data_IF_774027426959
#
_entry.id   IF_774027426959
#
_cell.length_a   1.000
_cell.length_b   1.000
_cell.length_c   1.000
_cell.angle_alpha   90.00
_cell.angle_beta   90.00
_cell.angle_gamma   90.00
#
_symmetry.space_group_name_H-M   'P 1'
#
loop_
_entity.id
_entity.type
_entity.pdbx_description
1 polymer ?
#
# COMPACT_ATOMS: atom_id res chain seq x y z
N UNK A 1 -6.12 19.91 -9.64
CA UNK A 1 -6.30 18.54 -9.64
C UNK A 1 -4.75 18.21 -9.60
N UNK A 2 -3.60 17.32 -8.88
CA UNK A 2 -2.75 16.84 -9.05
C UNK A 2 -3.05 14.97 -9.88
N UNK A 3 -2.35 15.21 -11.27
CA UNK A 3 -2.48 14.07 -11.67
C UNK A 3 -1.95 12.93 -10.56
N UNK A 4 -2.57 11.33 -10.76
CA UNK A 4 -1.91 10.52 -9.75
C UNK A 4 -0.84 10.30 -10.60
N UNK A 5 0.39 10.06 -9.49
CA UNK A 5 1.75 9.65 -10.11
C UNK A 5 2.43 7.94 -9.82
N UNK A 6 2.30 6.97 -11.09
CA UNK A 6 2.36 6.20 -10.87
C UNK A 6 3.90 5.65 -11.25
N UNK A 7 4.35 4.72 -10.21
CA UNK A 7 5.65 4.02 -10.41
C UNK A 7 5.57 2.71 -11.20
N UNK A 8 6.24 2.69 -12.40
CA UNK A 8 6.28 1.15 -12.80
C UNK A 8 7.49 0.41 -12.87
N UNK A 9 8.14 -0.66 -12.14
CA UNK A 9 9.05 -1.54 -12.31
C UNK A 9 9.42 -2.62 -12.54
N UNK A 10 10.00 -2.26 -14.02
CA UNK A 10 9.91 -3.76 -15.33
C UNK A 10 10.67 -3.23 -15.91
N UNK A 11 11.30 -4.43 -16.24
CA UNK A 11 12.69 -4.32 -17.24
C UNK A 11 12.45 -4.72 -18.79
N UNK A 12 11.15 -5.41 -18.77
CA UNK A 12 10.75 -5.87 -19.80
C UNK A 12 10.04 -4.91 -20.93
N UNK A 13 11.62 -4.38 -21.78
CA UNK A 13 10.76 -2.88 -22.77
C UNK A 13 9.16 -2.79 -23.35
N UNK A 14 8.78 -3.77 -23.36
CA UNK A 14 8.03 -4.21 -24.58
C UNK A 14 6.39 -3.97 -23.59
N UNK A 15 6.40 -4.68 -22.10
CA UNK A 15 5.13 -4.39 -21.34
C UNK A 15 5.34 -2.81 -20.74
N UNK A 16 6.83 -2.36 -20.22
CA UNK A 16 6.99 -1.43 -20.12
C UNK A 16 6.17 -0.36 -20.51
N UNK A 17 6.74 0.01 -22.20
CA UNK A 17 6.17 0.84 -23.22
C UNK A 17 4.79 0.61 -22.72
N UNK A 18 3.88 -0.63 -23.09
CA UNK A 18 2.48 -0.75 -23.33
C UNK A 18 1.85 -0.22 -21.95
N UNK A 19 2.09 -0.40 -20.71
CA UNK A 19 2.13 0.54 -19.68
C UNK A 19 2.03 1.88 -19.55
N UNK A 20 3.31 2.65 -19.89
CA UNK A 20 3.78 3.60 -20.17
C UNK A 20 2.52 4.24 -21.09
N UNK A 21 2.59 3.50 -22.37
CA UNK A 21 1.17 4.56 -23.19
C UNK A 21 -0.12 4.32 -22.54
N UNK A 22 -0.34 3.10 -22.16
CA UNK A 22 -1.65 3.00 -21.38
C UNK A 22 -1.49 4.41 -20.70
N UNK A 23 -0.92 5.02 -19.61
CA UNK A 23 -0.92 5.35 -18.47
C UNK A 23 -1.35 6.87 -19.19
N UNK A 24 -0.15 7.59 -20.03
CA UNK A 24 -0.55 8.25 -21.20
C UNK A 24 -1.75 8.39 -21.41
N UNK A 25 -2.55 7.38 -22.19
CA UNK A 25 -3.83 7.75 -22.60
C UNK A 25 -4.67 8.10 -21.87
N UNK A 26 -4.18 7.88 -20.40
CA UNK A 26 -5.35 7.89 -18.96
C UNK A 26 -4.68 9.31 -18.27
N UNK A 27 -3.94 10.15 -18.87
CA UNK A 27 -3.19 11.10 -18.67
C UNK A 27 -3.06 11.15 -16.91
N UNK A 28 -2.85 9.75 -16.74
CA UNK A 28 -1.41 9.51 -15.58
C UNK A 28 0.23 10.04 -15.76
N UNK A 29 0.55 10.60 -14.75
CA UNK A 29 2.18 10.39 -14.78
C UNK A 29 2.92 9.32 -14.25
N UNK A 30 3.82 9.14 -14.80
CA UNK A 30 4.42 7.82 -14.34
C UNK A 30 6.04 8.10 -14.22
N UNK A 31 6.61 6.96 -13.47
CA UNK A 31 7.81 7.12 -13.89
C UNK A 31 8.34 5.62 -14.46
N UNK A 32 9.93 5.00 -14.37
CA UNK A 32 9.44 3.99 -14.70
C UNK A 32 11.40 3.41 -14.35
N UNK A 33 11.36 2.46 -13.81
CA UNK A 33 12.60 1.22 -12.81
C UNK A 33 12.26 0.23 -13.72
N UNK A 34 14.24 0.37 -14.65
CA UNK A 34 13.82 -1.01 -14.90
C UNK A 34 14.75 -2.28 -14.39
N UNK A 35 14.84 -1.91 -13.21
CA UNK A 35 15.42 -2.65 -12.11
C UNK A 35 15.28 -2.67 -10.19
N UNK A 36 15.44 -3.49 -9.54
CA UNK A 36 14.86 -3.62 -8.44
C UNK A 36 15.51 -2.73 -7.10
N UNK A 37 16.76 -2.01 -7.49
CA UNK A 37 17.87 -1.06 -7.26
C UNK A 37 17.05 0.29 -7.59
N UNK A 38 17.23 0.73 -8.44
CA UNK A 38 16.04 1.93 -9.19
C UNK A 38 15.04 2.04 -8.63
N UNK A 39 14.42 1.14 -8.56
CA UNK A 39 12.75 1.28 -8.29
C UNK A 39 12.62 1.71 -6.84
N UNK A 40 13.28 0.68 -6.00
CA UNK A 40 13.09 1.33 -4.36
C UNK A 40 13.60 2.64 -4.50
N UNK A 41 14.87 2.98 -5.46
CA UNK A 41 15.21 4.59 -5.25
C UNK A 41 13.95 5.19 -5.53
N UNK A 42 13.68 5.77 -6.77
CA UNK A 42 12.48 6.05 -7.25
C UNK A 42 10.95 5.87 -6.41
N UNK A 43 10.36 5.01 -5.73
CA UNK A 43 9.71 4.71 -4.60
C UNK A 43 9.55 5.69 -3.90
N UNK A 44 10.85 5.83 -2.84
CA UNK A 44 11.24 6.75 -1.87
C UNK A 44 11.49 8.03 -2.50
N UNK A 45 11.90 8.37 -3.66
CA UNK A 45 12.27 9.94 -3.69
C UNK A 45 11.13 10.59 -4.34
N UNK A 46 10.02 9.78 -4.94
CA UNK A 46 8.87 10.82 -5.79
C UNK A 46 7.46 10.24 -5.20
N UNK A 47 7.76 9.53 -4.40
CA UNK A 47 6.89 9.19 -3.53
C UNK A 47 4.95 8.47 -4.41
N UNK A 48 4.81 7.74 -5.07
CA UNK A 48 4.40 7.75 -6.16
C UNK A 48 2.92 7.01 -5.46
N UNK A 49 1.88 7.43 -6.17
CA UNK A 49 0.42 7.01 -5.54
C UNK A 49 0.01 5.50 -5.69
N UNK A 50 0.68 5.04 -6.44
CA UNK A 50 0.66 3.23 -6.82
C UNK A 50 1.79 2.99 -7.87
N UNK A 51 2.28 1.73 -7.18
CA UNK A 51 3.47 1.20 -7.83
C UNK A 51 2.95 -0.37 -8.43
N UNK A 52 3.41 -0.15 -9.76
CA UNK A 52 3.64 -1.68 -10.84
C UNK A 52 4.67 -2.27 -10.24
N UNK A 53 4.51 -3.39 -10.24
CA UNK A 53 5.77 -3.99 -9.63
C UNK A 53 6.21 -5.71 -10.97
N UNK A 54 7.02 -5.72 -11.83
CA UNK A 54 7.43 -7.12 -11.77
C UNK A 54 8.07 -7.95 -10.47
N UNK A 55 7.87 -9.40 -10.40
CA UNK A 55 8.60 -10.10 -9.54
C UNK A 55 9.97 -10.51 -10.23
N UNK A 56 9.83 -10.96 -12.18
CA UNK A 56 11.33 -11.45 -12.30
C UNK A 56 12.15 -10.33 -12.73
N UNK A 57 12.40 -9.47 -11.63
CA UNK A 57 13.71 -8.45 -12.01
C UNK A 57 15.25 -8.68 -12.09
N UNK A 58 15.88 -8.45 -12.85
CA UNK A 58 17.80 -8.86 -13.35
C UNK A 58 18.50 -8.83 -11.81
N UNK A 59 18.24 -7.94 -11.06
CA UNK A 59 18.64 -7.67 -9.77
C UNK A 59 18.39 -8.11 -8.17
N UNK A 60 17.25 -8.17 -8.03
CA UNK A 60 16.48 -8.70 -7.13
C UNK A 60 15.06 -8.99 -7.40
N UNK A 61 14.52 -9.64 -6.38
CA UNK A 61 13.15 -10.94 -6.55
C UNK A 61 12.26 -9.33 -5.88
N UNK A 62 11.33 -9.17 -6.85
CA UNK A 62 9.93 -9.00 -6.28
C UNK A 62 9.79 -8.58 -5.10
N UNK A 63 9.28 -9.53 -4.69
CA UNK A 63 9.01 -10.29 -3.28
C UNK A 63 10.08 -9.15 -2.22
N UNK A 64 11.37 -9.43 -2.48
CA UNK A 64 12.22 -8.57 -1.25
C UNK A 64 11.91 -7.00 -1.69
N UNK A 65 11.20 -6.47 -2.76
CA UNK A 65 11.53 -4.85 -3.05
C UNK A 65 10.32 -4.48 -1.88
N UNK A 66 9.33 -5.75 -2.56
CA UNK A 66 7.75 -5.31 -1.37
C UNK A 66 8.38 -5.18 0.06
N UNK A 67 8.57 -5.89 0.11
CA UNK A 67 9.42 -6.14 1.94
C UNK A 67 10.09 -4.89 2.43
N UNK A 68 10.93 -4.29 1.66
CA UNK A 68 11.48 -3.34 1.48
C UNK A 68 10.92 -1.99 1.92
N UNK A 69 9.80 -2.02 0.85
CA UNK A 69 8.75 -0.38 0.58
C UNK A 69 7.47 -0.32 1.76
N UNK A 70 7.57 -1.92 2.19
CA UNK A 70 6.57 -1.85 3.29
C UNK A 70 7.44 -1.65 4.69
N UNK A 71 8.56 -1.64 4.51
CA UNK A 71 9.14 -0.89 6.15
C UNK A 71 9.36 0.81 6.35
N UNK A 72 9.06 1.23 5.25
CA UNK A 72 8.77 2.65 4.94
C UNK A 72 7.48 3.64 4.53
N UNK A 73 6.52 2.31 3.57
CA UNK A 73 5.65 3.14 3.07
C UNK A 73 4.27 2.31 3.19
N UNK A 74 3.43 2.61 2.63
CA UNK A 74 1.87 1.92 2.86
C UNK A 74 1.36 2.11 1.52
N UNK A 75 2.01 2.72 0.42
CA UNK A 75 1.82 2.94 -0.86
C UNK A 75 1.21 1.31 -1.78
N UNK A 76 -0.37 1.31 -2.59
CA UNK A 76 -0.49 0.92 -2.84
C UNK A 76 0.64 -0.19 -3.92
N UNK A 77 0.51 -1.37 -3.92
CA UNK A 77 1.23 -2.32 -4.65
C UNK A 77 0.65 -3.40 -5.72
N UNK A 78 0.46 -2.92 -7.07
CA UNK A 78 -0.16 -4.13 -7.74
C UNK A 78 1.45 -4.80 -8.73
N UNK A 79 1.13 -6.21 -7.90
CA UNK A 79 2.28 -6.97 -8.74
C UNK A 79 1.96 -7.30 -10.11
N UNK A 80 2.55 -7.58 -11.44
CA UNK A 80 2.54 -7.29 -12.63
C UNK A 80 3.40 -8.88 -12.93
N UNK A 81 2.93 -9.94 -13.41
CA UNK A 81 4.24 -10.82 -13.32
C UNK A 81 3.96 -12.05 -14.04
N UNK A 82 4.77 -12.97 -14.56
CA UNK A 82 4.23 -13.91 -15.23
C UNK A 82 4.15 -15.25 -14.31
N UNK A 83 4.88 -14.93 -13.10
CA UNK A 83 4.67 -16.10 -11.94
C UNK A 83 2.97 -16.04 -11.86
N UNK A 84 2.77 -17.59 -12.18
CA UNK A 84 0.77 -17.82 -12.52
C UNK A 84 0.73 -18.59 -11.23
N UNK A 85 1.42 -19.42 -10.60
CA UNK A 85 1.29 -20.46 -9.40
C UNK A 85 0.49 -20.09 -8.05
N UNK A 86 -0.51 -20.39 -7.51
CA UNK A 86 -0.82 -19.25 -6.79
C UNK A 86 0.27 -19.60 -5.10
N UNK A 87 1.17 -20.11 -5.01
CA UNK A 87 2.29 -19.95 -4.34
C UNK A 87 2.24 -18.31 -4.41
N UNK A 88 3.41 -18.09 -5.69
CA UNK A 88 3.70 -17.25 -5.74
C UNK A 88 2.89 -15.83 -5.62
N UNK A 89 1.83 -16.12 -5.65
CA UNK A 89 0.50 -14.81 -5.46
C UNK A 89 0.61 -14.92 -3.96
N UNK A 90 0.34 -16.06 -3.36
CA UNK A 90 -0.23 -15.90 -2.14
C UNK A 90 1.39 -15.15 -1.30
N UNK A 91 2.67 -15.61 -1.65
CA UNK A 91 4.07 -14.91 -1.02
C UNK A 91 4.04 -13.87 -1.56
N UNK A 92 3.28 -13.03 -2.55
CA UNK A 92 3.23 -11.60 -2.80
C UNK A 92 2.58 -10.77 -2.08
N UNK A 93 1.33 -11.51 -1.55
CA UNK A 93 0.32 -11.04 -0.70
C UNK A 93 0.62 -10.55 0.60
N UNK A 94 1.27 -12.15 0.65
CA UNK A 94 1.40 -11.80 2.35
C UNK A 94 2.19 -11.09 2.63
N UNK A 95 3.60 -10.70 1.89
CA UNK A 95 4.76 -9.87 1.51
C UNK A 95 3.78 -8.21 1.55
N UNK A 96 3.27 -8.09 1.01
CA UNK A 96 2.86 -6.65 1.18
C UNK A 96 1.64 -6.16 0.20
N UNK A 97 1.67 -6.83 -0.72
CA UNK A 97 1.14 -6.66 -2.14
C UNK A 97 -0.45 -5.68 -2.02
N UNK A 98 -1.04 -5.76 -2.54
CA UNK A 98 -2.14 -5.43 -2.77
C UNK A 98 -3.39 -6.17 -3.94
N UNK A 99 -2.64 -6.21 -4.72
CA UNK A 99 -3.07 -7.03 -5.84
C UNK A 99 -2.43 -7.59 -6.94
N UNK A 100 -2.62 -8.41 -7.49
CA UNK A 100 -1.37 -9.02 -8.61
C UNK A 100 -2.32 -9.43 -10.12
N UNK A 101 -1.72 -9.31 -10.65
CA UNK A 101 -1.95 -9.24 -11.99
C UNK A 101 -1.39 -10.45 -12.80
N UNK A 102 -1.53 -11.59 -13.50
CA UNK A 102 -0.80 -12.60 -14.35
C UNK A 102 -0.98 -11.73 -15.89
N UNK A 103 0.41 -11.83 -16.08
CA UNK A 103 0.92 -11.47 -17.37
C UNK A 103 0.60 -13.37 -18.18
N UNK A 104 -0.29 -12.98 -19.66
CA UNK A 104 -0.51 -11.94 -20.31
C UNK A 104 -1.43 -11.45 -19.78
N UNK A 105 -1.90 -9.90 -19.85
CA UNK A 105 -3.38 -9.55 -18.75
C UNK A 105 -3.90 -8.61 -20.41
N UNK A 106 -5.00 -7.76 -19.76
CA UNK A 106 -5.50 -6.74 -20.96
C UNK A 106 -5.23 -5.69 -20.32
N UNK A 107 -5.25 -4.52 -20.86
CA UNK A 107 -4.90 -2.84 -20.55
C UNK A 107 -6.58 -2.40 -20.07
N UNK A 108 -7.18 -3.22 -20.52
CA UNK A 108 -8.94 -2.97 -18.95
C UNK A 108 -9.18 -3.77 -17.77
N UNK A 109 -8.17 -4.73 -17.94
CA UNK A 109 -7.91 -5.28 -16.38
C UNK A 109 -6.77 -4.84 -15.35
N UNK A 110 -5.53 -3.61 -15.93
CA UNK A 110 -4.58 -3.47 -15.61
C UNK A 110 -5.22 -2.10 -15.15
N UNK A 111 -6.02 -0.99 -16.18
CA UNK A 111 -6.68 0.02 -15.82
C UNK A 111 -7.57 -0.33 -14.64
N UNK A 112 -8.42 -1.12 -14.55
CA UNK A 112 -9.65 -1.53 -13.47
C UNK A 112 -8.66 -1.65 -12.32
N UNK A 113 -7.62 -2.58 -12.21
CA UNK A 113 -7.54 -2.62 -10.53
C UNK A 113 -6.23 -1.56 -10.28
N UNK A 114 -6.05 -0.20 -11.01
CA UNK A 114 -5.43 0.70 -11.25
C UNK A 114 -6.63 1.53 -10.18
N UNK A 115 -7.47 1.90 -10.80
CA UNK A 115 -8.32 2.27 -10.67
C UNK A 115 -9.14 2.38 -9.38
N UNK A 116 -9.22 0.92 -8.63
CA UNK A 116 -9.67 0.62 -7.06
C UNK A 116 -8.56 1.22 -6.55
N UNK A 117 -6.95 0.97 -6.62
CA UNK A 117 -6.02 1.46 -6.03
C UNK A 117 -6.01 2.60 -5.50
N UNK A 118 -5.83 3.19 -7.18
CA UNK A 118 -6.03 4.96 -6.43
C UNK A 118 -7.53 5.16 -5.85
N UNK A 119 -8.66 4.98 -6.03
CA UNK A 119 -9.81 5.03 -5.32
C UNK A 119 -9.35 4.95 -3.63
N UNK A 120 -8.90 3.89 -3.34
CA UNK A 120 -8.37 3.50 -1.84
C UNK A 120 -7.73 5.07 -1.26
N UNK A 121 -6.38 5.49 -2.30
CA UNK A 121 -5.49 6.40 -1.82
C UNK A 121 -6.18 7.95 -1.67
N UNK A 122 -7.49 8.02 -2.29
CA UNK A 122 -8.12 9.24 -2.56
C UNK A 122 -8.79 9.27 -1.31
N UNK A 123 -9.66 8.18 -1.06
CA UNK A 123 -11.02 8.27 0.30
C UNK A 123 -9.72 8.01 1.43
N UNK A 124 -8.20 7.75 1.37
CA UNK A 124 -7.28 7.47 2.66
C UNK A 124 -7.35 8.88 2.64
N UNK A 125 -6.46 10.17 1.82
CA UNK A 125 -6.52 11.43 1.43
C UNK A 125 -7.55 12.26 2.04
N UNK A 126 -8.43 11.98 1.48
CA UNK A 126 -9.41 12.70 1.73
C UNK A 126 -10.14 12.61 3.19
N UNK A 127 -10.01 11.47 3.96
CA UNK A 127 -10.42 11.29 5.41
C UNK A 127 -8.95 11.92 6.14
N UNK A 128 -8.39 12.70 5.58
CA UNK A 128 -7.26 13.19 6.24
C UNK A 128 -7.16 14.23 6.42
N UNK A 129 -8.05 15.33 5.64
CA UNK A 129 -8.50 16.97 5.56
C UNK A 129 -9.43 17.47 6.17
N UNK A 130 -10.64 16.60 7.14
CA UNK A 130 -10.89 17.27 8.33
C UNK A 130 -11.46 16.26 9.24
N UNK A 131 -12.10 15.01 8.57
CA UNK A 131 -12.47 14.17 10.03
C UNK A 131 -11.80 12.94 10.06
N UNK A 132 -10.44 12.93 10.08
CA UNK A 132 -8.71 12.09 9.83
C UNK A 132 -8.66 12.30 11.38
N UNK A 133 -8.94 13.22 12.30
CA UNK A 133 -8.03 13.72 13.23
C UNK A 133 -8.98 12.60 14.58
N UNK A 134 -10.53 12.32 13.92
CA UNK A 134 -11.61 11.51 14.62
C UNK A 134 -11.87 10.10 14.43
N UNK A 135 -11.62 9.61 14.93
CA UNK A 135 -12.59 8.12 14.64
C UNK A 135 -13.86 7.80 15.81
N UNK A 136 -14.88 7.48 15.08
CA UNK A 136 -16.12 7.35 15.62
C UNK A 136 -16.99 5.81 15.34
N UNK A 137 -17.07 5.44 16.45
CA UNK A 137 -18.19 4.72 15.86
C UNK A 137 -18.69 3.61 17.29
N UNK A 138 -20.46 4.04 17.58
CA UNK A 138 -21.12 3.84 18.46
C UNK A 138 -20.48 4.90 19.82
N UNK A 139 -20.54 4.76 21.35
CA UNK A 139 -20.09 5.23 22.19
C UNK A 139 -18.43 5.42 22.25
N UNK A 140 -17.64 4.85 21.23
CA UNK A 140 -15.97 5.16 21.01
C UNK A 140 -15.74 6.24 20.44
N UNK A 141 -14.82 7.30 20.95
CA UNK A 141 -14.40 8.19 20.08
C UNK A 141 -12.79 7.98 20.35
N UNK A 142 -12.17 8.14 19.20
CA UNK A 142 -10.45 8.48 19.22
C UNK A 142 -9.91 9.80 18.45
N UNK A 143 -9.61 10.50 19.54
CA UNK A 143 -8.91 11.72 19.20
C UNK A 143 -7.50 11.39 18.93
N UNK A 144 -7.25 11.47 17.23
CA UNK A 144 -5.84 11.08 17.02
C UNK A 144 -4.52 12.24 17.12
N UNK A 145 -5.22 14.30 16.82
CA UNK A 145 -4.61 14.73 16.91
C UNK A 145 -4.11 14.85 18.96
N UNK A 146 -5.43 14.51 19.37
CA UNK A 146 -5.44 15.25 20.93
C UNK A 146 -4.59 13.55 21.53
N UNK A 147 -4.51 12.25 20.97
CA UNK A 147 -3.99 11.34 21.17
C UNK A 147 -5.20 10.85 22.79
N UNK A 148 -6.16 11.13 22.79
CA UNK A 148 -7.12 10.87 23.49
C UNK A 148 -8.40 9.82 23.12
N UNK A 149 -9.10 9.28 23.88
CA UNK A 149 -9.48 8.46 23.58
C UNK A 149 -11.21 8.68 24.92
N UNK A 150 -12.20 8.27 23.99
CA UNK A 150 -13.53 8.48 24.83
C UNK A 150 -14.20 7.53 24.64
N UNK A 151 -15.32 7.24 25.88
CA UNK A 151 -15.94 5.83 26.18
C UNK A 151 -17.05 6.66 26.30
N UNK A 152 -18.19 6.84 25.62
CA UNK A 152 -19.86 7.62 26.04
C UNK A 152 -19.73 8.44 26.41
N UNK A 153 -18.46 9.78 25.68
CA UNK A 153 -18.23 10.77 26.25
C UNK A 153 -17.31 11.26 27.28
N UNK A 154 -16.40 10.50 28.49
CA UNK A 154 -16.15 9.96 29.06
C UNK A 154 -14.69 9.69 28.51
N UNK A 155 -13.70 10.19 28.97
CA UNK A 155 -11.77 10.37 28.70
C UNK A 155 -11.82 8.86 29.06
N UNK A 156 -10.50 8.16 28.48
CA UNK A 156 -10.19 7.07 28.98
C UNK A 156 -8.93 6.73 28.90
N UNK A 157 -8.18 6.43 29.56
CA UNK A 157 -6.77 6.25 29.60
C UNK A 157 -6.43 4.90 29.53
N UNK A 158 -5.75 5.07 28.30
CA UNK A 158 -5.13 3.79 27.79
C UNK A 158 -3.38 3.89 27.85
N UNK A 159 -3.20 2.89 28.23
CA UNK A 159 -1.38 2.63 28.28
C UNK A 159 -1.26 2.69 26.43
N UNK A 160 0.22 3.07 26.33
CA UNK A 160 1.37 3.47 24.54
C UNK A 160 0.60 2.18 23.75
N UNK A 161 0.97 0.78 24.26
CA UNK A 161 0.65 -0.30 23.63
C UNK A 161 -1.03 -0.32 23.63
N UNK A 162 -2.15 -0.36 24.17
CA UNK A 162 -3.42 -0.23 24.40
C UNK A 162 -4.32 0.83 22.95
N UNK A 163 -3.28 1.89 23.27
CA UNK A 163 -3.84 3.21 22.03
C UNK A 163 -3.50 2.83 21.02
N UNK A 164 -2.21 2.16 20.62
CA UNK A 164 -1.61 1.77 19.07
C UNK A 164 -2.44 0.48 18.82
N UNK A 165 -2.58 -0.68 19.46
CA UNK A 165 -3.65 -1.65 19.29
C UNK A 165 -5.16 -1.13 19.17
N UNK A 166 -5.81 -0.20 19.59
CA UNK A 166 -6.92 0.47 19.29
C UNK A 166 -7.21 1.12 18.22
N UNK A 167 -6.26 2.09 17.96
CA UNK A 167 -5.78 2.76 16.47
C UNK A 167 -6.13 1.81 15.74
N UNK A 168 -4.91 0.87 15.51
CA UNK A 168 -4.71 -0.38 14.20
C UNK A 168 -6.25 -0.51 14.26
N UNK A 169 -6.81 -1.19 15.28
CA UNK A 169 -8.22 -1.91 14.98
C UNK A 169 -9.42 -0.94 14.15
N UNK A 170 -9.12 0.18 15.13
CA UNK A 170 -9.93 1.40 14.08
C UNK A 170 -10.19 1.82 12.66
N UNK A 171 -8.69 1.58 12.37
CA UNK A 171 -8.15 1.80 10.90
C UNK A 171 -8.65 0.79 9.77
N UNK A 172 -8.76 -0.22 10.36
CA UNK A 172 -8.77 -1.68 9.30
C UNK A 172 -10.37 -2.14 9.82
N UNK A 173 -11.44 -1.32 10.26
CA UNK A 173 -12.60 -1.36 10.36
C UNK A 173 -12.81 -2.36 9.44
N UNK A 174 -14.02 -3.45 9.43
CA UNK A 174 -14.52 -4.14 8.67
C UNK A 174 -13.50 -5.09 8.24
N UNK A 175 -12.03 -5.62 8.43
CA UNK A 175 -11.12 -6.53 7.94
C UNK A 175 -10.83 -6.91 9.13
N UNK A 176 -10.41 -8.40 8.79
CA UNK A 176 -9.87 -9.37 9.35
C UNK A 176 -8.35 -9.40 9.71
N UNK A 177 -7.93 -8.98 10.84
CA UNK A 177 -5.98 -8.55 11.10
C UNK A 177 -6.15 -9.87 11.47
N UNK A 178 -5.05 -10.61 11.15
CA UNK A 178 -3.70 -11.66 11.18
C UNK A 178 -3.19 -11.41 13.29
N UNK A 179 -3.07 -12.16 13.67
CA UNK A 179 -2.40 -12.28 14.63
C UNK A 179 -1.00 -11.85 14.73
N UNK A 180 -0.13 -12.71 13.97
CA UNK A 180 0.91 -12.06 13.16
C UNK A 180 1.27 -10.82 12.58
N UNK A 181 -0.19 -10.52 11.86
CA UNK A 181 -0.13 -8.76 11.17
C UNK A 181 -0.07 -7.74 12.91
N UNK A 182 -1.14 -8.00 13.66
CA UNK A 182 -0.67 -7.03 14.64
C UNK A 182 0.19 -7.40 15.52
N UNK A 183 1.24 -8.41 16.06
CA UNK A 183 2.27 -8.80 16.40
C UNK A 183 3.67 -7.93 15.94
N UNK A 184 3.57 -7.81 14.04
CA UNK A 184 4.21 -6.78 13.96
C UNK A 184 3.96 -5.76 13.46
N UNK A 185 2.97 -5.14 13.53
CA UNK A 185 2.97 -3.81 13.58
C UNK A 185 2.70 -2.94 15.11
N UNK A 186 2.31 -3.66 16.19
CA UNK A 186 2.62 -3.26 17.49
C UNK A 186 3.66 -3.20 18.24
N UNK A 187 4.65 -4.76 18.00
CA UNK A 187 5.59 -4.89 18.92
C UNK A 187 6.75 -4.92 17.90
N UNK A 188 6.93 -4.58 16.39
CA UNK A 188 8.11 -4.82 15.61
C UNK A 188 9.16 -3.44 15.76
N UNK A 189 8.31 -2.66 16.59
CA UNK A 189 9.04 -1.08 16.39
C UNK A 189 9.83 -1.33 18.42
N UNK A 190 9.75 -2.51 19.08
CA UNK A 190 9.87 -2.66 20.34
C UNK A 190 10.97 -3.16 20.62
N UNK A 191 11.59 -4.53 19.40
CA UNK A 191 12.96 -5.14 19.89
C UNK A 191 13.77 -4.47 19.36
N UNK A 192 14.83 -3.97 20.30
CA UNK A 192 16.09 -3.80 20.25
C UNK A 192 16.66 -5.09 19.51
N UNK A 193 17.64 -4.85 18.39
CA UNK A 193 18.48 -6.00 17.74
C UNK A 193 19.40 -6.40 18.34
#
# INVERSE_FOLDING_TARGET
MNKPQILIIEDDNAIGNLISTTLETQHYQYRRAKNGASGVLEAASCRPDVILLDLGLPDMDGVDIIKKVRTWSNTPIIVISARSEDHDKVEALDAGADDYLTKPFSVEELLARLRVSLRRVRYDSEKVDEAASIYQNGGLKIDYAAGCTYQNGKEIHLTPIEYKLLCLLAQNTGKVLTHNYILNKIWSSALPS
#
